data_IF_856211146020
#
_entry.id   IF_856211146020
#
_cell.length_a   1.000
_cell.length_b   1.000
_cell.length_c   1.000
_cell.angle_alpha   90.00
_cell.angle_beta   90.00
_cell.angle_gamma   90.00
#
_symmetry.space_group_name_H-M   'P 1'
#
loop_
_entity.id
_entity.type
_entity.pdbx_description
1 polymer ?
#
# COMPACT_ATOMS: atom_id res chain seq x y z
N UNK A 1 11.00 -14.79 -16.98
CA UNK A 1 9.58 -16.05 -17.48
C UNK A 1 10.13 -17.19 -18.14
N UNK A 2 9.45 -18.81 -17.78
CA UNK A 2 10.28 -19.82 -17.79
C UNK A 2 9.35 -20.36 -18.89
N UNK A 3 9.60 -21.05 -20.21
CA UNK A 3 8.76 -21.99 -20.26
C UNK A 3 8.73 -23.12 -19.97
N UNK A 4 9.94 -23.33 -19.55
CA UNK A 4 10.08 -24.96 -18.77
C UNK A 4 8.55 -25.48 -17.45
N UNK A 5 8.56 -23.95 -16.82
CA UNK A 5 7.53 -23.99 -15.21
C UNK A 5 6.45 -23.48 -15.93
N UNK A 6 5.65 -23.65 -17.07
CA UNK A 6 4.66 -23.33 -17.62
C UNK A 6 4.30 -21.70 -17.49
N UNK A 7 5.11 -20.81 -16.97
CA UNK A 7 4.59 -19.53 -16.25
C UNK A 7 4.96 -18.44 -17.95
N UNK A 8 5.71 -18.62 -18.90
CA UNK A 8 5.57 -17.32 -19.77
C UNK A 8 4.29 -16.86 -20.40
N UNK A 9 4.71 -15.56 -20.46
CA UNK A 9 3.22 -14.57 -20.51
C UNK A 9 2.01 -14.71 -19.70
N UNK A 10 2.43 -15.07 -18.74
CA UNK A 10 1.59 -15.07 -17.34
C UNK A 10 1.68 -14.19 -16.29
N UNK A 11 1.53 -13.41 -15.99
CA UNK A 11 2.08 -12.19 -14.70
C UNK A 11 2.15 -12.98 -13.59
N UNK A 12 2.68 -12.27 -12.53
CA UNK A 12 2.64 -13.16 -10.98
C UNK A 12 1.52 -12.56 -10.43
N UNK A 13 1.26 -11.17 -10.45
CA UNK A 13 0.65 -10.14 -9.86
C UNK A 13 -0.06 -9.24 -10.89
N UNK A 14 -1.11 -10.05 -11.75
CA UNK A 14 -2.08 -8.99 -11.82
C UNK A 14 -2.72 -8.69 -11.18
N UNK A 15 -2.83 -7.09 -11.51
CA UNK A 15 -3.93 -6.52 -10.26
C UNK A 15 -4.78 -5.84 -11.31
N UNK A 16 -5.29 -6.06 -12.13
CA UNK A 16 -6.57 -5.43 -13.11
C UNK A 16 -7.86 -5.52 -12.00
N UNK A 17 -8.62 -4.16 -12.70
CA UNK A 17 -9.82 -3.75 -12.12
C UNK A 17 -9.12 -2.44 -11.33
N UNK A 18 -9.62 -2.34 -9.95
CA UNK A 18 -9.31 -0.86 -9.37
C UNK A 18 -8.60 -0.97 -8.46
N UNK A 19 -7.31 -1.30 -8.77
CA UNK A 19 -6.04 -0.91 -7.97
C UNK A 19 -6.50 0.39 -6.76
N UNK A 20 -6.05 -0.27 -5.13
CA UNK A 20 -6.36 0.89 -4.07
C UNK A 20 -5.67 2.37 -4.62
N UNK A 21 -4.28 2.08 -4.54
CA UNK A 21 -3.34 2.83 -4.72
C UNK A 21 -3.95 4.14 -6.13
N UNK A 22 -4.17 3.78 -7.19
CA UNK A 22 -4.73 4.21 -8.22
C UNK A 22 -6.39 4.87 -7.56
N UNK A 23 -7.04 4.25 -7.08
CA UNK A 23 -8.18 5.33 -7.11
C UNK A 23 -7.73 6.01 -5.57
N UNK A 24 -6.71 5.69 -4.94
CA UNK A 24 -6.59 6.96 -3.63
C UNK A 24 -5.56 8.23 -4.71
N UNK A 25 -4.93 7.45 -5.54
CA UNK A 25 -4.41 9.15 -6.44
C UNK A 25 -5.18 9.78 -7.14
N UNK A 26 -6.43 8.76 -7.91
CA UNK A 26 -7.26 9.79 -8.56
C UNK A 26 -7.59 10.56 -7.90
N UNK A 27 -8.36 9.99 -6.58
CA UNK A 27 -9.13 10.94 -5.79
C UNK A 27 -8.30 12.39 -5.32
N UNK A 28 -6.49 12.55 -5.22
CA UNK A 28 -6.11 12.86 -4.72
C UNK A 28 -6.20 14.17 -5.82
N UNK A 29 -5.83 13.68 -7.01
CA UNK A 29 -5.84 14.50 -8.16
C UNK A 29 -7.11 15.49 -8.48
N UNK A 30 -8.04 14.62 -8.69
CA UNK A 30 -9.35 15.32 -8.82
C UNK A 30 -9.60 16.45 -7.65
N UNK A 31 -9.42 16.44 -6.27
CA UNK A 31 -9.77 17.30 -5.46
C UNK A 31 -8.43 18.43 -5.99
N UNK A 32 -7.37 18.23 -5.86
CA UNK A 32 -6.86 19.07 -6.79
C UNK A 32 -6.71 19.91 -8.10
N UNK A 33 -7.12 19.31 -8.71
CA UNK A 33 -7.35 19.84 -9.91
C UNK A 33 -9.01 20.98 -10.11
N UNK A 34 -9.73 20.18 -9.25
CA UNK A 34 -11.00 21.18 -8.81
C UNK A 34 -10.74 22.34 -8.15
N UNK A 35 -9.57 22.46 -7.15
CA UNK A 35 -9.10 23.17 -6.50
C UNK A 35 -8.34 24.51 -7.37
N UNK A 36 -7.42 23.85 -8.07
CA UNK A 36 -7.15 25.08 -9.22
C UNK A 36 -8.07 25.43 -10.22
N UNK A 37 -9.23 24.73 -10.60
CA UNK A 37 -9.98 25.10 -11.27
C UNK A 37 -11.06 26.66 -10.66
N UNK A 38 -11.46 26.56 -9.27
CA UNK A 38 -11.70 27.44 -8.49
C UNK A 38 -11.15 29.00 -8.10
N UNK A 39 -9.69 28.29 -8.39
CA UNK A 39 -8.44 29.68 -8.45
C UNK A 39 -8.45 29.88 -9.61
N UNK A 40 -9.53 30.16 -11.11
CA UNK A 40 -8.75 30.37 -12.06
C UNK A 40 -7.57 29.77 -12.56
N UNK A 41 -6.61 29.06 -12.03
CA UNK A 41 -5.60 28.34 -12.31
C UNK A 41 -5.63 27.04 -13.23
N UNK A 42 -6.78 26.63 -13.46
CA UNK A 42 -6.84 25.72 -14.27
C UNK A 42 -7.99 25.47 -15.33
N UNK A 43 -8.10 25.63 -16.51
CA UNK A 43 -9.07 25.80 -17.55
C UNK A 43 -10.45 24.84 -17.48
N UNK A 44 -10.34 23.67 -17.01
CA UNK A 44 -11.45 22.38 -17.41
C UNK A 44 -11.89 22.88 -15.61
N UNK A 45 -12.91 21.73 -16.08
CA UNK A 45 -14.12 21.81 -14.49
C UNK A 45 -14.39 20.69 -14.37
N UNK A 46 -14.76 19.79 -15.62
CA UNK A 46 -14.34 18.37 -15.46
C UNK A 46 -14.23 17.37 -16.80
N UNK A 47 -14.92 16.08 -17.22
CA UNK A 47 -14.57 15.64 -18.38
C UNK A 47 -16.59 15.24 -19.01
N UNK A 48 -16.03 14.65 -20.12
CA UNK A 48 -17.51 14.41 -21.17
C UNK A 48 -17.00 13.21 -20.86
N UNK A 49 -18.27 12.51 -20.69
CA UNK A 49 -18.95 10.88 -20.47
C UNK A 49 -20.04 10.74 -21.41
N UNK A 50 -19.93 9.02 -21.57
CA UNK A 50 -21.23 8.85 -22.09
C UNK A 50 -22.96 9.71 -22.14
N UNK A 51 -23.08 9.63 -23.68
CA UNK A 51 -24.46 10.74 -23.99
C UNK A 51 -24.50 11.91 -23.74
N UNK A 52 -23.16 12.50 -24.43
CA UNK A 52 -22.48 13.75 -23.77
C UNK A 52 -22.49 14.74 -22.46
N UNK A 53 -22.93 13.80 -21.31
CA UNK A 53 -23.16 14.07 -20.18
C UNK A 53 -21.66 14.85 -19.71
N UNK A 54 -21.76 15.60 -18.86
CA UNK A 54 -20.12 16.08 -18.28
C UNK A 54 -20.47 15.52 -16.54
N UNK A 55 -19.15 15.07 -16.39
CA UNK A 55 -18.80 15.31 -14.77
C UNK A 55 -17.85 15.89 -14.56
N UNK A 56 -18.29 16.37 -13.32
CA UNK A 56 -17.48 17.78 -12.90
C UNK A 56 -15.87 16.87 -11.97
N UNK A 57 -15.10 17.78 -11.95
CA UNK A 57 -14.14 16.85 -10.88
C UNK A 57 -14.20 17.09 -9.85
N UNK A 58 -15.09 17.60 -9.07
CA UNK A 58 -15.54 17.74 -7.47
C UNK A 58 -16.76 16.45 -7.73
N UNK A 59 -17.87 16.18 -8.69
CA UNK A 59 -19.06 15.57 -8.33
C UNK A 59 -18.09 14.09 -8.45
N UNK A 60 -17.08 14.03 -9.68
CA UNK A 60 -16.04 12.67 -9.66
C UNK A 60 -15.28 12.36 -8.35
N UNK A 61 -14.73 13.11 -7.83
CA UNK A 61 -14.05 13.18 -6.84
C UNK A 61 -15.14 12.84 -5.12
N UNK A 62 -16.12 13.62 -5.31
CA UNK A 62 -17.57 12.88 -4.79
C UNK A 62 -18.04 11.56 -4.30
N UNK A 63 -17.89 11.35 -5.86
CA UNK A 63 -18.43 9.37 -5.85
C UNK A 63 -17.47 8.71 -5.47
N UNK A 64 -15.89 9.28 -5.77
CA UNK A 64 -15.31 7.92 -5.24
C UNK A 64 -15.22 7.93 -3.71
N UNK A 65 -15.80 9.33 -2.81
CA UNK A 65 -15.66 9.57 -1.49
C UNK A 65 -16.89 8.91 -0.62
N UNK A 66 -17.70 8.65 -1.55
CA UNK A 66 -19.05 8.54 -0.68
C UNK A 66 -19.18 6.86 -1.07
N UNK A 67 -18.30 6.05 -1.95
CA UNK A 67 -18.00 4.77 -2.12
C UNK A 67 -17.12 4.13 -1.88
N UNK A 68 -15.85 4.85 -1.49
CA UNK A 68 -14.18 3.94 -1.05
C UNK A 68 -14.78 3.14 0.08
N UNK A 69 -15.02 3.57 1.21
CA UNK A 69 -15.18 2.36 2.11
C UNK A 69 -16.11 1.61 1.83
N UNK A 70 -17.04 1.41 1.41
CA UNK A 70 -18.11 0.20 0.56
C UNK A 70 -17.55 -0.39 0.00
N UNK A 71 -16.64 -0.14 -0.82
CA UNK A 71 -15.91 -0.67 -1.83
C UNK A 71 -14.50 -1.79 -1.33
N UNK A 72 -13.63 -1.17 -0.87
CA UNK A 72 -12.81 -1.06 0.14
C UNK A 72 -12.51 -1.68 1.38
N UNK A 73 -13.35 -1.15 2.07
CA UNK A 73 -12.80 -1.88 3.27
C UNK A 73 -14.04 -3.16 3.51
N UNK A 74 -12.91 -4.33 4.52
CA UNK A 74 -13.13 -5.48 4.84
C UNK A 74 -13.64 -5.46 6.80
N UNK A 75 -14.68 -5.49 7.08
CA UNK A 75 -14.95 -5.26 8.66
C UNK A 75 -14.40 -6.05 9.37
N UNK A 76 -13.72 -5.93 10.46
CA UNK A 76 -13.25 -7.25 11.35
C UNK A 76 -14.09 -8.13 11.96
N UNK A 77 -15.26 -7.52 11.65
CA UNK A 77 -17.18 -8.30 12.21
C UNK A 77 -17.68 -8.59 10.97
N UNK A 78 -18.01 -9.97 10.75
CA UNK A 78 -18.57 -10.48 9.91
C UNK A 78 -20.23 -10.04 10.10
N UNK A 79 -20.83 -9.52 10.65
CA UNK A 79 -22.06 -9.20 11.30
C UNK A 79 -21.96 -7.83 10.50
N UNK A 80 -20.82 -7.03 10.29
CA UNK A 80 -20.86 -6.10 9.41
C UNK A 80 -20.76 -6.39 8.07
N UNK A 81 -20.70 -7.05 7.05
CA UNK A 81 -20.77 -7.80 5.89
C UNK A 81 -21.54 -7.14 4.68
N UNK A 82 -23.00 -6.88 5.35
CA UNK A 82 -24.18 -6.42 4.33
C UNK A 82 -23.89 -4.43 4.48
N UNK A 83 -22.94 -3.94 4.69
CA UNK A 83 -22.34 -2.62 4.60
C UNK A 83 -22.01 -2.24 3.68
N UNK A 84 -20.79 -3.45 3.38
CA UNK A 84 -20.05 -3.24 2.11
C UNK A 84 -19.86 -3.96 1.39
N UNK A 85 -19.39 -3.94 -0.10
CA UNK A 85 -19.31 -5.08 -0.95
C UNK A 85 -18.12 -6.21 -1.01
N UNK A 86 -18.56 -7.00 0.06
CA UNK A 86 -17.59 -8.31 0.87
C UNK A 86 -18.35 -9.33 0.60
N UNK A 87 -17.49 -10.64 -0.29
CA UNK A 87 -18.08 -12.14 0.04
C UNK A 87 -17.09 -12.94 1.05
N UNK A 88 -17.67 -12.71 1.92
CA UNK A 88 -17.01 -13.88 3.18
C UNK A 88 -16.58 -14.77 2.87
N UNK A 89 -16.76 -15.58 1.85
CA UNK A 89 -16.28 -17.11 1.32
C UNK A 89 -15.31 -16.84 1.06
N UNK A 90 -14.68 -16.03 0.62
CA UNK A 90 -13.16 -15.91 -0.04
C UNK A 90 -12.22 -14.92 0.79
N UNK A 91 -12.89 -13.98 1.83
CA UNK A 91 -11.90 -13.08 2.62
C UNK A 91 -10.88 -14.19 3.78
N UNK A 92 -9.16 -13.87 3.46
CA UNK A 92 -8.15 -13.91 4.12
C UNK A 92 -8.14 -13.39 5.52
N UNK A 93 -8.14 -12.33 5.69
CA UNK A 93 -8.20 -11.29 6.86
C UNK A 93 -9.28 -10.38 7.00
N UNK A 94 -9.67 -9.91 8.24
CA UNK A 94 -10.88 -8.84 8.62
C UNK A 94 -9.87 -7.51 9.16
N UNK A 95 -11.09 -6.94 8.80
CA UNK A 95 -10.10 -5.13 9.61
C UNK A 95 -8.82 -4.44 8.47
N UNK A 96 -9.16 -5.12 7.32
CA UNK A 96 -8.36 -4.39 6.13
C UNK A 96 -8.66 -3.68 4.83
N UNK A 97 -8.22 -2.88 4.09
CA UNK A 97 -8.34 -2.22 3.18
C UNK A 97 -8.02 -3.55 2.03
N UNK A 98 -8.75 -4.22 0.85
CA UNK A 98 -8.59 -4.61 -0.02
C UNK A 98 -7.57 -3.70 -0.87
N UNK A 99 -6.59 -4.84 -1.79
CA UNK A 99 -5.78 -4.73 -2.17
C UNK A 99 -5.88 -3.77 -3.83
N UNK A 100 -7.29 -4.37 -4.16
CA UNK A 100 -7.96 -4.24 -5.57
C UNK A 100 -9.41 -4.65 -5.09
N UNK A 101 -10.54 -3.82 -5.99
CA UNK A 101 -12.21 -4.10 -6.07
C UNK A 101 -12.29 -4.54 -7.45
N UNK A 102 -12.73 -5.31 -7.79
CA UNK A 102 -13.18 -6.65 -9.04
C UNK A 102 -12.28 -6.40 -9.96
N UNK A 103 -11.31 -7.25 -9.39
CA UNK A 103 -10.12 -8.07 -9.86
C UNK A 103 -10.97 -9.17 -10.55
N UNK A 104 -10.18 -9.55 -12.05
CA UNK A 104 -11.06 -10.97 -12.40
C UNK A 104 -10.46 -12.10 -11.79
N UNK A 105 -9.58 -12.61 -10.79
CA UNK A 105 -9.57 -13.31 -9.95
C UNK A 105 -9.84 -12.80 -8.04
N UNK A 106 -11.34 -13.27 -8.20
CA UNK A 106 -11.99 -12.50 -7.06
C UNK A 106 -11.13 -12.67 -5.94
N UNK A 107 -10.40 -13.47 -5.18
CA UNK A 107 -9.81 -13.79 -4.31
C UNK A 107 -8.17 -12.79 -3.67
N UNK A 108 -8.18 -11.88 -4.97
CA UNK A 108 -7.25 -11.55 -4.95
C UNK A 108 -7.04 -9.87 -4.71
N UNK A 109 -8.84 -9.60 -4.51
CA UNK A 109 -9.48 -8.51 -4.06
C UNK A 109 -8.90 -8.45 -2.63
N UNK A 110 -9.08 -9.51 -2.22
CA UNK A 110 -9.14 -9.65 -0.27
C UNK A 110 -7.17 -10.01 0.00
N UNK A 111 -6.60 -10.34 -0.74
CA UNK A 111 -5.68 -9.96 -0.34
C UNK A 111 -4.78 -8.79 0.68
N UNK A 112 -4.45 -9.31 1.75
CA UNK A 112 -3.86 -8.28 2.17
C UNK A 112 -2.22 -7.79 2.15
N UNK A 113 -1.97 -6.63 1.29
CA UNK A 113 -0.69 -6.10 0.62
C UNK A 113 -0.33 -4.76 1.24
N UNK A 114 0.61 -4.12 1.02
CA UNK A 114 0.84 -2.85 1.93
C UNK A 114 1.11 -1.69 0.40
N UNK A 115 -0.29 -1.94 -0.18
CA UNK A 115 -0.83 -0.95 -1.63
C UNK A 115 -1.56 0.53 -0.73
N UNK A 116 -2.51 -0.69 0.09
CA UNK A 116 -3.27 0.21 0.50
C UNK A 116 -3.44 1.95 1.87
N UNK A 117 -1.75 1.81 2.15
CA UNK A 117 -1.17 3.10 2.78
C UNK A 117 -0.90 4.08 1.96
N UNK A 118 -0.73 3.27 0.54
CA UNK A 118 -0.20 4.61 -0.30
C UNK A 118 -1.78 5.74 -0.74
N UNK A 119 -2.36 5.12 -0.50
CA UNK A 119 -3.96 5.70 -0.71
C UNK A 119 -4.62 6.71 0.52
N UNK A 120 -4.03 6.00 1.73
CA UNK A 120 -3.90 6.72 3.15
C UNK A 120 -3.01 7.86 3.04
N UNK A 121 -1.92 7.58 2.39
CA UNK A 121 -0.81 9.11 2.64
C UNK A 121 -1.34 10.62 1.31
N UNK A 122 -2.06 9.78 0.30
CA UNK A 122 -2.67 11.14 -0.52
C UNK A 122 -3.88 11.36 -0.32
N UNK A 123 -4.55 10.50 0.07
CA UNK A 123 -6.08 10.71 -0.19
C UNK A 123 -6.37 10.19 1.87
N UNK A 124 -6.01 10.79 2.96
CA UNK A 124 -6.58 10.03 4.38
C UNK A 124 -8.14 10.45 4.28
N UNK A 125 -8.75 11.59 3.53
CA UNK A 125 -9.87 11.49 4.11
C UNK A 125 -11.23 10.89 3.21
N UNK A 126 -10.64 9.63 2.22
CA UNK A 126 -11.18 8.37 2.22
C UNK A 126 -11.46 7.57 2.81
N UNK A 127 -10.71 7.82 4.41
CA UNK A 127 -10.74 6.70 5.21
C UNK A 127 -11.64 7.05 6.77
N UNK A 128 -12.43 5.79 7.05
CA UNK A 128 -12.38 6.42 8.84
C UNK A 128 -11.14 6.28 9.66
N UNK A 129 -11.24 6.73 10.46
CA UNK A 129 -9.59 6.61 11.11
C UNK A 129 -9.99 5.59 11.55
N UNK A 130 -11.01 5.12 12.61
CA UNK A 130 -10.44 3.87 13.05
C UNK A 130 -10.57 2.61 12.48
N UNK A 131 -10.83 2.34 11.39
CA UNK A 131 -10.56 1.38 10.03
C UNK A 131 -9.39 1.65 9.85
N UNK A 132 -9.26 2.80 9.00
CA UNK A 132 -7.58 2.83 8.69
C UNK A 132 -6.48 2.88 9.81
N UNK A 133 -6.56 2.90 11.17
CA UNK A 133 -5.51 2.40 12.14
C UNK A 133 -5.57 1.20 12.24
N UNK A 134 -7.02 0.44 12.41
CA UNK A 134 -7.09 -1.28 12.68
C UNK A 134 -6.23 -1.92 11.21
N UNK A 135 -6.71 -1.70 9.97
CA UNK A 135 -6.02 -1.94 9.18
C UNK A 135 -4.26 -1.57 8.90
N UNK A 136 -3.81 -0.45 9.21
CA UNK A 136 -2.49 -0.64 9.56
C UNK A 136 -2.01 -1.35 10.69
N UNK A 137 -2.56 -1.29 11.92
CA UNK A 137 -2.46 -2.39 12.81
C UNK A 137 -1.79 -3.78 12.72
N UNK A 138 -3.15 -4.43 11.41
CA UNK A 138 -3.19 -5.25 11.04
C UNK A 138 -1.58 -5.68 10.09
N UNK A 139 -1.62 -4.69 9.06
CA UNK A 139 -0.06 -4.47 8.41
C UNK A 139 1.03 -4.48 8.86
N UNK A 140 0.89 -3.91 10.16
CA UNK A 140 2.23 -4.03 11.16
C UNK A 140 2.47 -5.46 11.89
N UNK A 141 1.70 -6.16 11.94
CA UNK A 141 1.90 -7.91 12.81
C UNK A 141 1.92 -8.52 11.53
N UNK A 142 1.27 -8.53 10.66
CA UNK A 142 1.34 -9.28 9.09
C UNK A 142 2.28 -9.22 8.04
N UNK A 143 2.54 -7.84 7.75
CA UNK A 143 3.59 -7.74 6.19
C UNK A 143 4.98 -6.85 7.32
N UNK A 144 4.96 -6.52 8.04
CA UNK A 144 6.18 -5.43 8.46
C UNK A 144 7.29 -6.49 8.53
N UNK A 145 8.40 -6.40 7.70
CA UNK A 145 9.57 -7.09 7.88
C UNK A 145 10.79 -6.42 9.10
N UNK A 146 11.77 -6.75 8.93
CA UNK A 146 13.00 -5.91 9.78
C UNK A 146 13.38 -4.50 8.76
N UNK A 147 13.32 -4.60 7.57
CA UNK A 147 13.97 -3.53 6.07
C UNK A 147 12.72 -3.02 5.81
N UNK A 148 11.98 -4.15 5.03
CA UNK A 148 10.96 -3.61 4.20
C UNK A 148 9.44 -4.27 4.75
N UNK A 149 8.53 -4.22 3.80
CA UNK A 149 7.29 -4.45 3.70
C UNK A 149 7.08 -6.22 3.00
N UNK A 150 6.40 -6.75 3.81
CA UNK A 150 5.97 -8.04 2.60
C UNK A 150 4.51 -7.64 1.77
N UNK A 151 5.63 -8.00 0.35
CA UNK A 151 4.38 -7.79 -0.86
C UNK A 151 3.22 -8.56 -0.79
N UNK A 152 3.01 -9.52 0.03
CA UNK A 152 1.67 -10.54 0.41
C UNK A 152 2.08 -11.35 1.93
N UNK A 153 0.76 -10.75 2.17
CA UNK A 153 0.39 -12.05 3.87
C UNK A 153 1.10 -13.03 3.72
N UNK A 154 1.92 -13.79 4.64
CA UNK A 154 2.04 -14.89 5.35
C UNK A 154 1.35 -16.02 5.19
N UNK A 155 0.71 -15.82 5.01
CA UNK A 155 -0.93 -16.81 5.62
C UNK A 155 -1.24 -16.95 3.78
N UNK A 156 -1.54 -16.01 2.99
CA UNK A 156 -1.78 -16.35 1.89
C UNK A 156 -1.16 -17.52 0.97
N UNK A 157 -1.89 -18.65 0.51
CA UNK A 157 -1.65 -19.70 -0.42
C UNK A 157 -0.92 -19.13 -1.84
N UNK A 158 -0.48 -18.05 -2.15
CA UNK A 158 0.67 -17.71 -2.99
C UNK A 158 1.46 -16.99 -2.75
N UNK A 159 2.21 -16.43 -1.13
CA UNK A 159 2.93 -16.38 -0.54
C UNK A 159 4.44 -17.01 -0.57
N UNK A 160 5.86 -16.63 -1.47
CA UNK A 160 6.60 -17.40 -1.79
C UNK A 160 7.87 -16.11 -1.59
N UNK A 161 8.23 -16.26 -0.36
CA UNK A 161 9.09 -14.79 -0.17
C UNK A 161 10.38 -14.73 -0.44
N UNK A 162 10.76 -15.78 -1.15
CA UNK A 162 12.39 -15.54 -1.58
C UNK A 162 12.54 -15.63 -2.97
N UNK A 163 13.05 -14.55 -3.45
CA UNK A 163 13.11 -14.28 -4.68
C UNK A 163 14.40 -14.48 -5.53
N UNK A 164 14.17 -15.56 -6.02
CA UNK A 164 15.90 -15.53 -6.84
C UNK A 164 15.24 -16.04 -8.53
N UNK A 165 15.49 -14.64 -9.13
CA UNK A 165 15.31 -14.71 -10.50
C UNK A 165 16.17 -15.55 -11.68
N UNK A 166 16.89 -16.36 -11.32
CA UNK A 166 18.37 -17.39 -11.59
C UNK A 166 17.29 -18.36 -11.94
N UNK A 167 16.37 -18.82 -10.78
CA UNK A 167 15.73 -20.44 -10.68
C UNK A 167 14.80 -20.59 -11.89
N UNK A 168 15.05 -21.46 -12.31
CA UNK A 168 15.22 -22.13 -13.60
C UNK A 168 14.24 -23.87 -13.25
N UNK A 169 13.81 -23.82 -12.53
CA UNK A 169 13.14 -25.34 -11.48
C UNK A 169 11.98 -25.19 -12.72
N UNK A 170 11.12 -26.16 -12.67
CA UNK A 170 9.34 -26.47 -12.53
C UNK A 170 8.44 -25.63 -12.34
N UNK A 171 9.26 -25.25 -10.65
CA UNK A 171 7.88 -24.54 -10.03
C UNK A 171 7.25 -23.30 -10.31
N UNK A 172 6.11 -23.62 -10.69
CA UNK A 172 4.96 -22.42 -11.73
C UNK A 172 5.24 -20.83 -10.90
N UNK A 173 5.22 -21.00 -9.53
CA UNK A 173 5.01 -19.40 -8.70
C UNK A 173 6.82 -19.20 -8.78
N UNK A 174 7.52 -19.78 -8.90
CA UNK A 174 9.03 -18.97 -8.48
C UNK A 174 9.64 -18.84 -9.62
N UNK A 175 9.93 -19.87 -10.54
CA UNK A 175 10.70 -20.33 -11.67
C UNK A 175 10.88 -18.58 -12.61
N UNK A 176 12.27 -18.25 -12.34
CA UNK A 176 12.37 -17.00 -13.56
C UNK A 176 11.71 -15.99 -12.59
N UNK A 177 12.02 -15.43 -11.46
CA UNK A 177 11.53 -14.40 -10.74
C UNK A 177 9.80 -14.34 -10.56
N UNK A 178 8.61 -14.91 -11.00
CA UNK A 178 7.58 -14.91 -11.03
C UNK A 178 6.67 -14.38 -9.57
N UNK A 179 7.58 -14.87 -8.08
CA UNK A 179 7.22 -13.96 -6.65
C UNK A 179 7.94 -12.62 -6.68
N UNK A 180 8.38 -11.98 -7.29
CA UNK A 180 8.83 -10.97 -7.31
C UNK A 180 7.97 -10.37 -6.32
N UNK A 181 6.75 -10.10 -6.24
CA UNK A 181 6.01 -9.35 -5.71
C UNK A 181 5.04 -10.17 -4.97
N UNK A 182 5.43 -11.46 -4.79
CA UNK A 182 4.32 -12.35 -4.38
C UNK A 182 5.00 -13.03 -2.37
N UNK A 183 5.81 -12.13 -1.82
CA UNK A 183 6.31 -12.08 -0.15
C UNK A 183 7.17 -11.47 -0.17
N UNK A 184 8.59 -11.24 -1.11
CA UNK A 184 9.80 -10.39 -0.75
C UNK A 184 9.04 -9.17 -0.12
N UNK A 185 10.43 -8.46 0.46
CA UNK A 185 9.94 -7.58 1.97
C UNK A 185 10.45 -6.20 1.24
N UNK A 186 9.80 -5.26 0.32
CA UNK A 186 9.71 -4.32 0.01
C UNK A 186 10.27 -3.07 0.42
N UNK A 187 11.35 -2.27 0.56
CA UNK A 187 11.20 -1.28 1.33
C UNK A 187 10.78 0.01 0.96
N UNK A 188 10.34 0.54 -0.46
CA UNK A 188 9.86 1.34 -0.33
C UNK A 188 8.34 1.19 0.26
N UNK A 189 7.52 0.58 0.07
CA UNK A 189 6.19 0.70 0.59
C UNK A 189 6.21 1.00 2.44
N UNK A 190 7.42 0.80 2.86
CA UNK A 190 7.42 0.98 3.97
C UNK A 190 7.36 2.21 4.29
N UNK A 191 7.84 3.06 3.59
CA UNK A 191 7.69 4.86 3.88
C UNK A 191 6.45 5.02 3.60
N UNK A 192 5.55 4.57 2.75
CA UNK A 192 4.14 5.01 2.72
C UNK A 192 3.21 4.71 3.73
N UNK A 193 3.29 3.33 4.39
CA UNK A 193 3.21 2.24 5.77
C UNK A 193 3.69 3.45 6.83
N UNK A 194 4.50 3.70 7.40
CA UNK A 194 4.80 4.63 8.24
C UNK A 194 4.57 6.12 8.47
N UNK A 195 4.30 6.57 7.11
CA UNK A 195 3.56 7.67 6.78
C UNK A 195 2.25 8.02 7.38
N UNK A 196 1.48 6.86 6.69
CA UNK A 196 -0.03 6.17 6.84
C UNK A 196 -0.33 6.04 8.70
N UNK A 197 0.76 5.19 9.44
CA UNK A 197 0.34 4.94 10.41
C UNK A 197 1.09 5.91 11.50
N UNK A 198 1.73 7.12 11.28
CA UNK A 198 1.70 8.42 11.47
C UNK A 198 0.87 9.37 11.83
N UNK A 199 0.17 9.15 10.53
CA UNK A 199 -1.24 10.18 10.50
C UNK A 199 -1.89 10.12 11.10
N UNK A 200 -2.21 8.70 10.27
CA UNK A 200 -3.65 8.08 11.69
C UNK A 200 -3.60 8.14 13.39
N UNK A 201 -2.45 7.80 13.67
CA UNK A 201 -2.12 8.10 15.10
C UNK A 201 -2.43 8.98 15.80
N UNK A 202 -1.78 10.09 14.95
CA UNK A 202 -1.77 11.51 15.10
C UNK A 202 -2.88 11.51 15.56
N UNK A 203 -3.77 11.80 14.22
CA UNK A 203 -5.20 12.21 14.47
C UNK A 203 -5.95 11.78 15.62
N UNK A 204 -5.86 10.73 16.51
CA UNK A 204 -6.66 10.11 17.92
C UNK A 204 -5.84 10.53 19.13
N UNK A 205 -5.09 11.81 18.84
CA UNK A 205 -4.37 11.65 19.80
C UNK A 205 -4.29 13.02 20.20
N UNK A 206 -4.31 13.47 21.21
CA UNK A 206 -4.62 14.82 22.45
C UNK A 206 -3.50 15.36 22.99
N UNK A 207 -2.95 14.81 23.81
CA UNK A 207 -1.62 15.24 24.58
C UNK A 207 -0.71 15.17 24.05
N UNK A 208 0.25 16.06 24.36
CA UNK A 208 1.73 16.07 23.85
C UNK A 208 2.39 15.38 23.76
N UNK A 209 2.35 14.21 25.08
CA UNK A 209 2.58 12.67 25.30
C UNK A 209 2.73 11.88 24.75
N UNK A 210 0.96 12.04 24.07
CA UNK A 210 0.61 10.94 23.50
C UNK A 210 0.90 10.77 21.98
N UNK A 211 1.27 12.27 21.61
CA UNK A 211 1.78 12.60 20.66
C UNK A 211 3.04 12.21 20.12
N UNK A 212 4.17 12.36 21.20
CA UNK A 212 5.44 11.58 21.44
C UNK A 212 5.74 10.36 21.15
N UNK A 213 4.70 9.63 21.66
CA UNK A 213 4.76 7.72 21.65
C UNK A 213 4.23 7.68 20.08
N UNK A 214 3.48 8.05 19.38
CA UNK A 214 2.90 8.21 18.18
C UNK A 214 4.47 8.46 17.43
N UNK A 215 5.80 9.09 17.37
CA UNK A 215 6.44 9.12 16.46
C UNK A 215 7.36 8.41 17.35
N UNK A 216 7.55 7.67 18.44
CA UNK A 216 8.54 6.91 18.92
C UNK A 216 7.99 5.82 18.80
N UNK A 217 6.68 5.01 18.26
CA UNK A 217 6.31 3.85 17.27
C UNK A 217 6.83 3.99 15.95
N UNK A 218 6.62 4.82 15.52
CA UNK A 218 7.52 5.04 13.95
C UNK A 218 9.18 4.72 13.90
N UNK A 219 9.56 6.05 14.73
CA UNK A 219 10.94 5.70 15.45
C UNK A 219 11.30 4.33 15.70
N UNK A 220 10.62 3.61 16.25
CA UNK A 220 10.84 1.68 16.88
C UNK A 220 10.96 1.24 15.33
N UNK A 221 10.24 1.63 14.67
CA UNK A 221 9.99 0.96 12.86
C UNK A 221 10.79 1.15 11.83
N UNK A 222 11.72 1.81 11.91
CA UNK A 222 13.05 2.48 11.31
C UNK A 222 14.29 1.81 11.78
N UNK A 223 14.10 1.12 12.72
CA UNK A 223 15.64 0.38 13.36
C UNK A 223 16.45 -0.76 12.00
N UNK A 224 15.49 -1.55 11.47
CA UNK A 224 16.25 -2.36 10.28
C UNK A 224 16.63 -1.35 9.38
N UNK A 225 16.30 -0.06 8.55
CA UNK A 225 16.47 0.80 7.86
C UNK A 225 17.79 1.23 8.01
N UNK A 226 17.59 1.82 9.57
CA UNK A 226 19.01 2.37 10.33
C UNK A 226 20.32 1.42 10.42
N UNK A 227 19.88 0.43 10.31
CA UNK A 227 20.91 -0.38 10.66
C UNK A 227 21.87 -0.58 9.28
N UNK A 228 20.46 -1.10 8.16
CA UNK A 228 21.31 -1.55 6.59
C UNK A 228 21.83 0.18 6.50
N UNK A 229 21.56 1.38 6.28
CA UNK A 229 22.35 2.65 6.02
C UNK A 229 24.05 2.35 6.83
N UNK A 230 23.97 2.27 7.82
CA UNK A 230 25.23 2.41 8.63
C UNK A 230 25.95 0.83 8.14
N UNK A 231 25.59 -0.32 8.34
CA UNK A 231 26.73 -1.38 7.52
C UNK A 231 26.72 -2.02 6.07
N UNK A 232 26.03 -0.96 5.20
CA UNK A 232 25.83 -1.65 4.18
C UNK A 232 27.34 -0.66 3.41
N UNK A 233 27.60 -1.26 2.57
CA UNK A 233 29.17 -1.10 1.65
C UNK A 233 28.80 0.28 0.78
N UNK A 234 27.00 0.24 0.81
CA UNK A 234 26.59 1.40 -0.78
C UNK A 234 26.26 2.58 0.17
N UNK A 235 26.16 2.61 1.77
CA UNK A 235 25.48 3.68 2.30
C UNK A 235 24.42 4.20 2.13
N UNK A 236 23.42 3.13 1.77
CA UNK A 236 21.98 3.09 1.08
C UNK A 236 20.76 2.07 1.54
N UNK A 237 19.81 2.02 0.92
CA UNK A 237 18.82 1.10 1.36
C UNK A 237 18.63 0.36 0.16
N UNK A 238 18.28 -1.32 -0.27
CA UNK A 238 18.03 -2.18 -0.87
C UNK A 238 16.65 -1.57 -1.51
N UNK A 239 16.39 -2.20 -2.90
CA UNK A 239 14.65 -2.40 -3.25
C UNK A 239 13.68 -3.49 -2.50
N UNK A 240 14.35 -4.67 -2.43
CA UNK A 240 13.52 -5.69 -1.50
C UNK A 240 14.33 -6.51 -0.74
N UNK A 241 14.30 -6.78 0.26
CA UNK A 241 14.73 -8.50 1.16
C UNK A 241 14.15 -9.68 0.75
N UNK A 242 14.75 -10.62 0.76
CA UNK A 242 13.79 -11.67 0.97
C UNK A 242 13.24 -11.89 2.50
N UNK A 243 12.75 -13.37 2.79
CA UNK A 243 12.18 -13.45 4.45
C UNK A 243 13.27 -12.66 5.26
N UNK A 244 11.95 -11.78 5.92
CA UNK A 244 12.61 -12.01 7.50
C UNK A 244 14.11 -10.93 7.15
N UNK A 245 14.05 -9.83 5.89
CA UNK A 245 15.15 -9.60 5.93
C UNK A 245 16.18 -9.68 5.59
N UNK A 246 16.04 -11.49 5.24
CA UNK A 246 17.50 -11.84 4.36
C UNK A 246 17.65 -11.54 3.29
N UNK A 247 19.20 -11.24 3.25
CA UNK A 247 19.50 -10.68 2.01
C UNK A 247 19.00 -11.49 0.71
N UNK A 248 18.64 -10.78 -0.56
CA UNK A 248 18.04 -11.05 -1.81
C UNK A 248 19.24 -10.53 -3.10
N UNK A 249 20.19 -11.63 -3.39
CA UNK A 249 21.36 -11.19 -4.33
C UNK A 249 21.03 -10.23 -5.65
N UNK A 250 19.70 -10.60 -6.15
CA UNK A 250 18.92 -10.08 -7.30
C UNK A 250 18.87 -8.52 -7.01
N UNK A 251 18.49 -7.94 -5.66
CA UNK A 251 18.01 -6.85 -5.26
C UNK A 251 19.00 -5.74 -5.57
N UNK A 252 18.62 -4.56 -6.13
CA UNK A 252 19.42 -3.51 -6.34
C UNK A 252 20.17 -3.23 -4.78
N UNK A 253 21.54 -2.78 -4.68
CA UNK A 253 21.56 -2.48 -3.14
C UNK A 253 21.21 -1.17 -2.49
N UNK A 254 21.50 -0.01 -3.61
CA UNK A 254 20.94 0.74 -3.47
C UNK A 254 19.56 1.46 -4.25
N UNK A 255 18.90 1.83 -3.67
CA UNK A 255 17.53 2.30 -4.21
C UNK A 255 16.61 3.33 -4.35
N UNK A 256 16.62 4.05 -5.32
CA UNK A 256 16.07 5.66 -5.17
C UNK A 256 15.04 5.76 -4.05
N UNK A 257 13.65 4.92 -4.51
CA UNK A 257 11.99 4.95 -3.50
C UNK A 257 12.37 4.66 -2.51
N UNK A 258 13.19 4.08 -2.51
CA UNK A 258 13.65 3.21 -1.07
C UNK A 258 13.82 4.29 0.30
N UNK A 259 14.82 5.15 -0.17
CA UNK A 259 15.44 5.76 0.56
C UNK A 259 14.20 6.94 0.13
N UNK A 260 14.03 7.78 -0.76
CA UNK A 260 13.17 8.58 -1.02
C UNK A 260 11.42 8.64 -0.09
N UNK A 261 11.11 7.85 0.12
CA UNK A 261 10.35 7.40 0.48
C UNK A 261 9.93 7.60 1.90
N UNK A 262 11.12 7.02 2.77
CA UNK A 262 11.44 7.60 4.28
C UNK A 262 12.01 9.12 4.32
N UNK A 263 12.45 9.47 3.38
CA UNK A 263 12.91 11.14 3.58
C UNK A 263 11.23 12.07 3.30
N UNK A 264 10.23 11.07 2.90
CA UNK A 264 9.09 11.81 2.74
C UNK A 264 8.51 11.45 4.00
N UNK A 265 8.86 10.77 4.97
CA UNK A 265 8.32 10.33 6.35
C UNK A 265 9.00 11.18 7.20
N UNK A 266 10.04 11.45 7.16
CA UNK A 266 10.82 12.64 8.27
C UNK A 266 10.15 14.43 7.55
N UNK A 267 10.01 14.56 6.25
CA UNK A 267 9.23 15.92 6.17
C UNK A 267 7.67 15.67 6.72
N UNK A 268 7.24 14.65 6.33
CA UNK A 268 5.66 14.86 7.46
C UNK A 268 5.36 14.75 8.76
N UNK A 269 6.94 14.11 9.46
CA UNK A 269 7.07 14.51 11.10
C UNK A 269 7.09 16.00 11.18
N UNK A 270 8.34 16.53 10.43
CA UNK A 270 8.49 18.10 10.53
C UNK A 270 7.46 18.78 10.51
N UNK A 271 6.69 19.05 9.75
CA UNK A 271 5.38 19.67 8.96
C UNK A 271 4.59 19.45 10.73
N UNK A 272 4.11 18.19 11.12
CA UNK A 272 3.24 17.91 11.60
C UNK A 272 3.91 18.05 13.79
N UNK A 273 5.20 18.21 13.41
CA UNK A 273 5.69 18.63 14.82
C UNK A 273 5.71 20.16 14.87
N UNK A 274 5.33 21.03 13.77
CA UNK A 274 5.71 22.46 13.62
C UNK A 274 3.78 23.27 14.14
N UNK A 275 3.25 22.17 13.93
CA UNK A 275 1.35 22.61 13.87
C UNK A 275 1.41 22.02 15.70
#
# INVERSE_FOLDING_TARGET
SSDHAGNKGVPGTSRDGAPVEITGLLYSCLKWVDGLNKKSQFKYSGVSIKDDKVITFKEWAQKIRDNFEHCYYVPADPAQDSKYDVDSKIVNRRGIYKDVYKCSKEYRDYQLRPNFPIAMTVAPDLFDPKHALGALIVADEALLGPTGMATLDPSDMEYRPNYINSDDSNDFHTARGRNYHQGPEWVWPRGFFLRALLKFDLMRRETKEAKVEAFQQVTTRLAGCRHMIHDSPWAGLTELTNEKGSMCHDSCPTQAWSASCLIDLYQDASEYNAL
#
